data_IF_396979823542
#
_entry.id   IF_396979823542
#
_cell.length_a   1.000
_cell.length_b   1.000
_cell.length_c   1.000
_cell.angle_alpha   90.00
_cell.angle_beta   90.00
_cell.angle_gamma   90.00
#
_symmetry.space_group_name_H-M   'P 1'
#
loop_
_entity.id
_entity.type
_entity.pdbx_description
1 polymer ?
#
# COMPACT_ATOMS: atom_id res chain seq x y z
N UNK A 1 11.54 0.94 -10.63
CA UNK A 1 10.72 2.03 -10.10
C UNK A 1 10.38 2.27 -9.05
N UNK A 2 10.95 3.77 -8.42
CA UNK A 2 10.54 3.87 -7.10
C UNK A 2 9.45 4.48 -7.08
N UNK A 3 8.70 4.34 -5.83
CA UNK A 3 7.60 4.81 -5.17
C UNK A 3 7.42 5.19 -3.85
N UNK A 4 6.21 6.12 -3.72
CA UNK A 4 6.03 6.52 -2.37
C UNK A 4 5.04 5.61 -1.54
N UNK A 5 4.43 5.85 -0.77
CA UNK A 5 3.57 5.19 0.19
C UNK A 5 3.22 6.28 1.40
N UNK A 6 1.66 6.23 1.79
CA UNK A 6 1.35 6.87 2.52
C UNK A 6 0.35 5.76 3.29
N UNK A 7 0.85 5.77 4.66
CA UNK A 7 0.11 4.68 5.62
C UNK A 7 -1.14 5.46 5.99
N UNK A 8 -2.13 4.81 6.44
CA UNK A 8 -3.49 5.52 6.14
C UNK A 8 -3.70 5.97 7.75
N UNK A 9 -2.90 5.24 8.80
CA UNK A 9 -2.61 6.18 9.80
C UNK A 9 -1.55 7.23 9.71
N UNK A 10 -0.74 7.86 9.23
CA UNK A 10 -0.54 8.93 8.93
C UNK A 10 -0.86 10.09 8.41
N UNK A 11 -1.78 9.52 6.93
CA UNK A 11 -2.65 10.52 6.06
C UNK A 11 -3.74 11.14 7.72
N UNK A 12 -4.31 10.03 8.45
CA UNK A 12 -5.64 10.92 9.57
C UNK A 12 -4.71 11.77 10.63
N UNK A 13 -3.68 11.27 11.10
CA UNK A 13 -2.14 12.30 12.02
C UNK A 13 -2.23 13.51 12.08
N UNK A 14 -1.67 13.42 9.89
CA UNK A 14 -1.31 14.65 9.20
C UNK A 14 -3.05 15.43 8.97
N UNK A 15 -4.17 14.93 8.87
CA UNK A 15 -5.06 15.70 8.62
C UNK A 15 -5.37 16.11 9.98
N UNK A 16 -5.41 15.67 11.16
CA UNK A 16 -5.50 16.02 12.60
C UNK A 16 -5.06 17.40 12.84
N UNK A 17 -3.60 17.06 12.38
CA UNK A 17 -2.11 18.07 12.70
C UNK A 17 -2.89 19.08 11.52
N UNK A 18 -2.97 19.22 10.51
CA UNK A 18 -3.66 20.54 9.71
C UNK A 18 -5.03 20.94 10.05
N UNK A 19 -5.56 20.60 10.26
CA UNK A 19 -6.59 21.94 11.35
C UNK A 19 -6.09 21.92 12.52
N UNK A 20 -5.26 21.95 13.34
CA UNK A 20 -4.60 22.19 14.44
C UNK A 20 -4.04 24.01 13.98
N UNK A 21 -3.02 23.70 12.42
CA UNK A 21 -2.21 24.56 12.27
C UNK A 21 -3.17 26.18 11.79
N UNK A 22 -4.10 25.49 10.82
CA UNK A 22 -5.28 26.88 10.61
C UNK A 22 -4.23 27.76 9.61
N UNK A 23 -3.42 27.23 8.32
CA UNK A 23 -2.60 27.61 7.91
C UNK A 23 -3.08 27.94 6.26
N UNK A 24 -4.19 26.94 5.94
CA UNK A 24 -4.51 27.04 4.21
C UNK A 24 -3.79 26.03 3.81
N UNK A 25 -2.67 25.41 3.46
CA UNK A 25 -1.95 25.28 2.92
C UNK A 25 -1.84 23.58 2.59
N UNK A 26 -1.57 23.44 1.39
CA UNK A 26 -1.46 21.84 0.59
C UNK A 26 -0.20 21.26 0.80
N UNK A 27 -0.21 20.16 1.55
CA UNK A 27 0.66 19.39 1.89
C UNK A 27 0.34 17.76 1.41
N UNK A 28 1.92 17.42 0.71
CA UNK A 28 1.65 15.90 0.39
C UNK A 28 1.59 15.12 1.50
N UNK A 29 1.26 13.48 1.78
CA UNK A 29 1.32 12.74 3.03
C UNK A 29 1.93 11.55 2.36
N UNK A 30 3.49 11.02 2.91
CA UNK A 30 4.29 10.34 2.49
C UNK A 30 4.92 9.73 3.70
N UNK A 31 5.08 8.54 4.25
CA UNK A 31 5.67 8.08 4.98
C UNK A 31 7.33 8.61 5.27
N UNK A 32 7.85 9.02 4.12
CA UNK A 32 9.01 9.72 3.90
C UNK A 32 10.24 9.12 3.03
N UNK A 33 10.14 7.40 2.84
CA UNK A 33 10.86 6.72 2.44
C UNK A 33 10.86 6.28 1.26
N UNK A 34 11.38 6.39 -0.21
CA UNK A 34 10.68 5.23 -1.12
C UNK A 34 11.29 4.18 -1.10
N UNK A 35 11.04 3.11 -2.32
CA UNK A 35 11.34 1.84 -2.23
C UNK A 35 11.18 1.53 -3.86
N UNK A 36 11.50 0.51 -4.34
CA UNK A 36 11.24 -0.57 -5.34
C UNK A 36 10.41 -1.63 -4.69
N UNK A 37 8.91 -1.82 -5.39
CA UNK A 37 8.52 -3.61 -5.53
C UNK A 37 9.37 -3.98 -5.86
N UNK A 38 10.66 -4.52 -6.63
CA UNK A 38 11.52 -5.68 -6.72
C UNK A 38 11.81 -5.85 -5.56
N UNK A 39 12.22 -4.85 -4.69
CA UNK A 39 12.98 -4.74 -3.44
C UNK A 39 12.45 -5.19 -1.79
N UNK A 40 11.25 -5.28 -2.00
CA UNK A 40 10.54 -5.57 -0.70
C UNK A 40 9.55 -7.05 -0.91
N UNK A 41 9.56 -7.32 -2.25
CA UNK A 41 8.27 -8.31 -2.47
C UNK A 41 8.65 -9.53 -1.52
N UNK A 42 9.76 -9.84 -1.28
CA UNK A 42 10.49 -11.30 -0.81
C UNK A 42 9.78 -10.85 0.66
N UNK A 43 10.03 -9.67 1.23
CA UNK A 43 9.52 -9.44 2.79
C UNK A 43 8.21 -9.57 3.03
N UNK A 44 7.48 -8.79 1.67
CA UNK A 44 6.03 -9.29 1.80
C UNK A 44 5.51 -10.68 1.95
N UNK A 45 6.12 -11.21 1.01
CA UNK A 45 6.10 -12.86 0.99
C UNK A 45 6.04 -13.31 2.33
N UNK A 46 7.20 -12.68 2.81
CA UNK A 46 7.65 -13.45 4.24
C UNK A 46 6.59 -13.53 5.53
N UNK A 47 6.27 -12.17 5.38
CA UNK A 47 5.72 -11.36 6.28
C UNK A 47 4.00 -11.96 6.22
N UNK A 48 3.69 -12.40 4.83
CA UNK A 48 2.45 -13.78 4.89
C UNK A 48 2.28 -15.00 4.56
N UNK A 49 3.67 -15.44 5.14
CA UNK A 49 4.05 -16.87 4.91
C UNK A 49 4.36 -17.63 3.83
N UNK A 50 4.31 -16.75 2.68
CA UNK A 50 4.61 -17.36 1.18
C UNK A 50 5.60 -17.12 0.72
N UNK A 51 6.54 -18.43 0.23
CA UNK A 51 8.18 -17.77 -0.40
C UNK A 51 7.61 -17.24 -1.39
N UNK A 52 7.57 -15.92 -2.21
CA UNK A 52 8.12 -15.39 -2.77
C UNK A 52 9.51 -14.47 -3.08
N UNK A 53 9.66 -15.41 -3.81
CA UNK A 53 11.33 -14.41 -4.15
C UNK A 53 11.14 -13.79 -5.31
N UNK A 54 9.95 -13.39 -6.32
CA UNK A 54 10.33 -12.94 -7.77
C UNK A 54 9.28 -12.05 -7.79
N UNK A 55 9.55 -10.80 -8.10
CA UNK A 55 8.81 -9.84 -8.67
C UNK A 55 8.33 -9.90 -10.15
N UNK A 56 6.88 -10.28 -10.55
CA UNK A 56 6.89 -10.51 -12.28
C UNK A 56 5.87 -9.08 -12.75
N UNK A 57 6.83 -8.45 -13.41
CA UNK A 57 5.92 -7.05 -14.20
C UNK A 57 4.68 -7.76 -15.07
N UNK A 58 4.92 -8.77 -15.80
CA UNK A 58 4.18 -9.36 -17.03
C UNK A 58 3.13 -9.89 -16.52
N UNK A 59 2.87 -10.12 -15.00
CA UNK A 59 1.98 -10.69 -14.69
C UNK A 59 0.52 -9.86 -14.66
N UNK A 60 -0.63 -11.08 -15.56
CA UNK A 60 -1.88 -10.39 -15.24
C UNK A 60 -2.78 -10.68 -14.39
N UNK A 61 -2.83 -9.60 -12.88
CA UNK A 61 -4.09 -9.89 -12.15
C UNK A 61 -5.44 -10.07 -12.54
N UNK A 62 -5.71 -9.10 -13.17
CA UNK A 62 -6.84 -9.50 -13.55
C UNK A 62 -7.44 -11.27 -14.11
N UNK A 63 -6.38 -11.63 -15.05
CA UNK A 63 -6.32 -13.16 -15.25
C UNK A 63 -6.05 -14.12 -13.99
N UNK A 64 -5.22 -13.41 -13.57
CA UNK A 64 -4.17 -14.72 -12.12
C UNK A 64 -5.18 -14.72 -11.48
N UNK A 65 -6.46 -13.90 -10.86
CA UNK A 65 -7.43 -13.93 -9.97
C UNK A 65 -8.91 -13.94 -10.37
N UNK A 66 -9.11 -14.19 -12.08
CA UNK A 66 -10.19 -14.04 -12.47
C UNK A 66 -10.96 -15.54 -11.61
N UNK A 67 -10.54 -16.38 -11.39
CA UNK A 67 -11.61 -17.52 -10.39
C UNK A 67 -11.38 -17.88 -9.38
N UNK A 68 -10.83 -17.18 -8.71
CA UNK A 68 -10.56 -17.11 -7.00
C UNK A 68 -11.73 -16.91 -5.98
N UNK A 69 -12.92 -16.26 -6.90
CA UNK A 69 -13.90 -16.49 -6.10
C UNK A 69 -14.60 -17.42 -5.12
N UNK A 70 -14.67 -18.50 -5.82
CA UNK A 70 -14.88 -19.84 -5.08
C UNK A 70 -13.71 -20.31 -4.05
N UNK A 71 -12.34 -19.59 -4.52
CA UNK A 71 -11.57 -20.52 -3.40
C UNK A 71 -11.85 -19.60 -1.81
N UNK A 72 -11.79 -17.96 -2.15
CA UNK A 72 -11.72 -16.86 -1.12
C UNK A 72 -13.06 -17.52 -0.44
N UNK A 73 -14.32 -17.62 -0.71
CA UNK A 73 -15.24 -18.35 -0.12
C UNK A 73 -14.96 -19.63 0.95
N UNK A 74 -14.55 -20.25 0.90
CA UNK A 74 -13.83 -21.68 1.73
C UNK A 74 -12.52 -21.13 2.00
N UNK A 75 -11.93 -20.30 1.69
CA UNK A 75 -11.32 -19.63 2.99
C UNK A 75 -11.52 -18.74 3.77
N UNK A 76 -12.67 -17.98 3.94
CA UNK A 76 -13.63 -16.91 4.60
C UNK A 76 -14.40 -18.28 5.30
N UNK A 77 -14.90 -19.17 5.16
CA UNK A 77 -15.53 -20.06 5.90
C UNK A 77 -15.07 -20.67 6.65
N UNK A 78 -13.32 -21.23 6.13
CA UNK A 78 -12.39 -22.15 7.20
C UNK A 78 -11.97 -21.71 7.90
N UNK A 79 -11.53 -20.46 8.08
CA UNK A 79 -10.83 -19.50 8.79
C UNK A 79 -11.68 -18.79 9.49
N UNK A 80 -13.09 -18.55 9.86
CA UNK A 80 -14.14 -17.88 10.12
C UNK A 80 -13.95 -16.37 10.20
N UNK A 81 -13.51 -15.60 9.04
CA UNK A 81 -13.24 -14.76 8.68
C UNK A 81 -14.52 -13.41 8.61
N UNK A 82 -14.51 -12.75 8.41
CA UNK A 82 -15.89 -11.52 7.84
C UNK A 82 -16.25 -11.69 6.44
N UNK A 83 -17.76 -11.99 6.13
CA UNK A 83 -18.06 -12.85 4.94
C UNK A 83 -17.54 -11.21 3.72
N UNK A 84 -16.86 -11.61 3.16
CA UNK A 84 -16.41 -10.60 2.01
C UNK A 84 -16.20 -11.53 1.00
N UNK A 85 -16.95 -10.93 -0.06
CA UNK A 85 -16.43 -11.16 -2.01
C UNK A 85 -14.70 -10.77 -2.22
N UNK A 86 -14.15 -11.91 -2.93
CA UNK A 86 -12.79 -11.38 -3.63
C UNK A 86 -13.21 -9.76 -3.97
N UNK A 87 -13.99 -9.87 -4.79
CA UNK A 87 -14.39 -8.09 -5.44
C UNK A 87 -14.45 -6.73 -4.43
N UNK A 88 -14.35 -7.62 -3.05
CA UNK A 88 -14.97 -6.49 -2.07
C UNK A 88 -12.99 -5.84 -2.03
N UNK A 89 -12.74 -6.57 -1.65
CA UNK A 89 -11.03 -6.75 -0.70
C UNK A 89 -9.76 -6.56 -2.14
N UNK A 90 -10.17 -7.35 -3.29
CA UNK A 90 -9.11 -7.01 -4.05
C UNK A 90 -9.20 -6.57 -5.70
N UNK A 91 -8.98 -5.46 -5.68
CA UNK A 91 -9.21 -4.51 -7.19
C UNK A 91 -7.62 -4.92 -7.95
N UNK A 92 -8.71 -5.61 -8.64
CA UNK A 92 -7.27 -6.42 -9.75
C UNK A 92 -6.68 -5.24 -10.84
N UNK A 93 -7.49 -4.40 -11.74
CA UNK A 93 -7.50 -3.12 -12.20
C UNK A 93 -6.53 -2.37 -11.65
N UNK A 94 -6.54 -2.03 -10.63
CA UNK A 94 -5.87 -1.15 -9.93
C UNK A 94 -4.45 -1.93 -9.45
N UNK A 95 -4.90 -2.98 -9.06
CA UNK A 95 -2.98 -3.38 -8.98
C UNK A 95 -2.32 -3.99 -9.94
N UNK A 96 -3.01 -4.35 -11.22
CA UNK A 96 -2.30 -3.98 -12.80
C UNK A 96 -1.88 -3.03 -12.83
N UNK A 97 -2.30 -1.79 -12.64
CA UNK A 97 -1.85 -0.12 -12.92
C UNK A 97 -0.60 0.23 -12.01
N UNK A 98 -1.01 -0.37 -10.61
CA UNK A 98 -0.15 0.22 -9.55
C UNK A 98 1.33 -0.61 -10.17
N UNK A 99 1.52 -2.16 -10.19
CA UNK A 99 2.79 -2.74 -10.41
C UNK A 99 3.12 -2.38 -11.79
N UNK A 100 2.58 -1.83 -13.09
CA UNK A 100 3.20 -1.60 -14.09
C UNK A 100 2.92 -0.67 -14.48
N UNK A 101 3.13 0.66 -14.09
CA UNK A 101 3.22 1.70 -13.69
C UNK A 101 4.44 1.78 -13.57
N UNK A 102 4.92 2.36 -14.81
CA UNK A 102 6.98 2.86 -15.32
C UNK A 102 7.02 4.15 -14.67
N UNK A 103 6.07 5.15 -13.82
CA UNK A 103 6.39 6.57 -13.71
C UNK A 103 6.81 6.21 -12.19
N UNK A 104 7.95 6.90 -11.79
CA UNK A 104 8.60 6.90 -10.67
C UNK A 104 7.78 8.43 -10.11
N UNK A 105 7.03 7.39 -8.88
CA UNK A 105 5.55 8.42 -8.20
C UNK A 105 6.70 8.74 -6.69
N UNK A 106 7.20 10.17 -7.09
CA UNK A 106 8.02 10.26 -5.48
C UNK A 106 7.68 12.07 -4.90
N UNK A 107 7.25 11.89 -3.71
CA UNK A 107 6.93 13.21 -3.20
C UNK A 107 7.67 13.23 -1.77
N UNK A 108 7.54 14.78 -1.68
CA UNK A 108 7.99 15.42 -0.80
C UNK A 108 6.95 15.69 0.57
N UNK A 109 8.02 15.53 1.69
CA UNK A 109 7.04 16.07 3.03
C UNK A 109 7.78 17.06 3.50
N UNK A 110 8.67 17.54 3.16
CA UNK A 110 9.57 18.73 3.17
C UNK A 110 8.85 19.69 4.06
N UNK A 111 8.15 20.40 3.43
CA UNK A 111 7.21 21.33 3.63
C UNK A 111 6.40 20.95 5.35
N UNK A 112 5.82 19.60 5.04
CA UNK A 112 5.11 19.30 6.59
C UNK A 112 6.27 19.17 7.86
N UNK A 113 7.23 18.91 7.22
CA UNK A 113 8.33 18.75 8.64
C UNK A 113 9.13 19.96 8.93
N UNK A 114 8.90 21.03 7.96
CA UNK A 114 9.39 22.60 8.47
C UNK A 114 8.32 23.32 9.39
N UNK A 115 7.21 22.48 9.76
CA UNK A 115 6.51 23.43 10.47
C UNK A 115 5.62 22.24 11.55
N UNK A 116 6.71 21.35 11.92
CA UNK A 116 7.09 20.27 13.10
C UNK A 116 5.82 18.83 13.00
N UNK A 117 5.75 18.83 11.89
CA UNK A 117 5.09 17.61 11.56
C UNK A 117 6.02 16.59 11.06
N UNK A 118 6.57 15.26 12.53
CA UNK A 118 7.55 14.80 12.37
C UNK A 118 7.30 13.07 12.20
N UNK A 119 5.55 12.65 12.11
CA UNK A 119 5.45 11.63 12.10
C UNK A 119 5.82 10.63 11.03
N UNK A 120 6.42 9.40 11.29
CA UNK A 120 6.55 8.66 9.88
C UNK A 120 6.67 7.18 9.88
N UNK A 121 5.80 6.28 9.31
CA UNK A 121 6.15 5.05 9.24
C UNK A 121 7.22 4.75 8.26
N UNK A 122 7.68 3.38 8.52
CA UNK A 122 8.39 2.25 7.76
C UNK A 122 7.39 2.03 6.56
N UNK A 123 7.91 1.94 5.45
CA UNK A 123 6.51 1.42 4.52
C UNK A 123 6.48 -0.21 4.71
N UNK A 124 7.70 -0.85 4.79
CA UNK A 124 7.40 -2.41 4.69
C UNK A 124 7.02 -2.98 6.40
N UNK A 125 6.77 -1.97 7.57
CA UNK A 125 6.19 -2.26 8.51
C UNK A 125 4.75 -1.78 8.69
N UNK A 126 4.44 -0.64 7.61
CA UNK A 126 3.37 -0.48 7.43
C UNK A 126 2.53 -1.45 6.34
N UNK A 127 2.99 -1.96 5.67
CA UNK A 127 2.30 -2.79 4.53
C UNK A 127 1.30 -4.06 5.31
N UNK A 128 1.67 -4.33 6.58
CA UNK A 128 1.73 -5.24 7.39
C UNK A 128 0.93 -4.68 8.90
N UNK A 129 0.54 -4.19 8.75
CA UNK A 129 -0.46 -3.66 9.64
C UNK A 129 -1.72 -4.16 9.86
#
# INVERSE_FOLDING_TARGET
MYVGASDARLVAEQHIWATTQNIGEVFNAVNGGSYKWKEIWGDIGIKLGVNSTLFNLDLRYSLAMSDMGGLWKNIVMKEGLVETEMDDLANREFLENLFKCLVKMLESREKANCLDFTTKYQTLESIGY
#
